data_IF_630161636295
#
_entry.id   IF_630161636295
#
_cell.length_a   1.000
_cell.length_b   1.000
_cell.length_c   1.000
_cell.angle_alpha   90.00
_cell.angle_beta   90.00
_cell.angle_gamma   90.00
#
_symmetry.space_group_name_H-M   'P 1'
#
loop_
_entity.id
_entity.type
_entity.pdbx_description
1 polymer ?
#
# COMPACT_ATOMS: atom_id res chain seq x y z
N UNK A 1 -13.28 0.47 -0.48
CA UNK A 1 -12.13 1.13 -0.50
C UNK A 1 -12.55 2.10 -1.50
N UNK A 2 -12.25 3.06 -1.70
CA UNK A 2 -13.34 4.54 -2.66
C UNK A 2 -11.38 4.93 -3.05
N UNK A 3 -11.61 5.39 -4.28
CA UNK A 3 -11.06 5.69 -5.36
C UNK A 3 -10.35 7.33 -4.60
N UNK A 4 -8.73 7.32 -4.04
CA UNK A 4 -8.29 8.94 -4.07
C UNK A 4 -9.13 10.25 -4.06
N UNK A 5 -10.18 9.88 -5.32
CA UNK A 5 -10.59 11.63 -5.83
C UNK A 5 -9.70 11.90 -6.46
N UNK A 6 -9.86 13.36 -6.97
CA UNK A 6 -9.17 14.05 -8.26
C UNK A 6 -7.69 13.94 -8.14
N UNK A 7 -6.99 13.06 -7.29
CA UNK A 7 -5.29 12.92 -7.50
C UNK A 7 -4.69 12.37 -9.01
N UNK A 8 -4.74 13.58 -9.70
CA UNK A 8 -3.76 12.84 -11.14
C UNK A 8 -2.78 11.70 -10.85
N UNK A 9 -3.12 10.54 -11.36
CA UNK A 9 -1.84 9.86 -11.64
C UNK A 9 -0.16 10.39 -11.63
N UNK A 10 1.01 10.11 -11.00
CA UNK A 10 2.01 10.96 -11.81
C UNK A 10 2.08 10.67 -13.02
N UNK A 11 2.38 11.76 -13.91
CA UNK A 11 2.49 11.95 -15.45
C UNK A 11 3.15 10.78 -15.97
N UNK A 12 4.59 10.44 -15.24
CA UNK A 12 5.86 9.27 -15.36
C UNK A 12 5.79 8.51 -14.29
N UNK A 13 6.23 7.48 -14.43
CA UNK A 13 6.63 6.42 -13.43
C UNK A 13 7.55 6.94 -12.40
N UNK A 14 7.49 6.63 -11.12
CA UNK A 14 8.68 7.26 -10.16
C UNK A 14 9.60 6.42 -10.05
N UNK A 15 10.82 6.82 -10.59
CA UNK A 15 11.82 6.18 -10.43
C UNK A 15 12.65 6.44 -9.15
N UNK A 16 13.12 5.28 -8.07
CA UNK A 16 14.26 5.42 -7.15
C UNK A 16 15.26 5.07 -7.32
N UNK A 17 16.55 5.11 -6.31
CA UNK A 17 17.66 4.20 -6.42
C UNK A 17 17.55 2.84 -7.21
N UNK A 18 16.78 2.29 -6.51
CA UNK A 18 16.50 0.50 -7.05
C UNK A 18 14.99 0.15 -7.78
N UNK A 19 14.19 0.83 -7.72
CA UNK A 19 13.04 0.51 -8.08
C UNK A 19 12.54 1.80 -9.39
N UNK A 20 11.02 1.11 -9.72
CA UNK A 20 10.42 1.84 -10.50
C UNK A 20 9.35 1.83 -10.01
N UNK A 21 8.48 2.72 -10.06
CA UNK A 21 6.57 2.85 -9.28
C UNK A 21 5.82 3.40 -10.35
N UNK A 22 5.20 2.25 -10.85
CA UNK A 22 4.76 2.04 -12.36
C UNK A 22 3.13 1.95 -12.63
N UNK A 23 2.58 2.27 -13.55
CA UNK A 23 1.27 1.83 -13.75
C UNK A 23 1.13 0.11 -13.88
N UNK A 24 0.26 -0.19 -13.74
CA UNK A 24 0.19 -1.90 -14.17
C UNK A 24 -0.35 -2.33 -15.38
N UNK A 25 0.26 -3.45 -15.90
CA UNK A 25 0.78 -3.46 -17.32
C UNK A 25 0.07 -5.09 -17.18
N UNK A 26 0.03 -5.72 -18.45
CA UNK A 26 -0.96 -7.16 -18.58
C UNK A 26 0.27 -8.07 -18.29
N UNK A 27 1.91 -7.54 -17.93
CA UNK A 27 2.55 -8.68 -17.65
C UNK A 27 2.81 -8.73 -16.19
N UNK A 28 1.99 -7.91 -15.72
CA UNK A 28 1.97 -7.92 -14.48
C UNK A 28 1.35 -9.02 -13.58
N UNK A 29 0.09 -9.38 -14.51
CA UNK A 29 -1.07 -9.96 -14.26
C UNK A 29 -0.60 -11.24 -13.27
N UNK A 30 0.47 -12.23 -13.99
CA UNK A 30 1.44 -13.30 -13.21
C UNK A 30 1.53 -12.36 -11.80
N UNK A 31 2.61 -12.04 -11.28
CA UNK A 31 2.72 -11.32 -10.53
C UNK A 31 1.94 -10.98 -9.05
N UNK A 32 0.35 -10.43 -9.85
CA UNK A 32 -0.73 -10.50 -8.84
C UNK A 32 -1.22 -11.51 -8.31
N UNK A 33 -1.58 -12.55 -9.20
CA UNK A 33 -2.00 -13.76 -8.97
C UNK A 33 -0.47 -14.76 -7.62
N UNK A 34 0.55 -14.71 -8.15
CA UNK A 34 1.31 -14.73 -7.52
C UNK A 34 0.94 -14.27 -5.35
N UNK A 35 0.92 -13.00 -5.44
CA UNK A 35 0.88 -12.28 -4.05
C UNK A 35 -0.27 -12.38 -3.55
N UNK A 36 -1.38 -12.46 -4.06
CA UNK A 36 -2.87 -13.16 -3.61
C UNK A 36 -2.94 -13.98 -3.09
N UNK A 37 -1.88 -15.22 -4.07
CA UNK A 37 -2.02 -16.59 -3.76
C UNK A 37 -1.00 -17.39 -2.54
N UNK A 38 -0.29 -16.66 -2.18
CA UNK A 38 1.01 -16.64 -1.81
C UNK A 38 0.39 -17.24 0.18
N UNK A 39 0.67 -17.80 0.69
CA UNK A 39 0.14 -18.10 2.30
C UNK A 39 0.94 -17.14 3.41
N UNK A 40 2.25 -16.91 2.50
CA UNK A 40 3.43 -16.01 3.37
C UNK A 40 2.75 -14.47 3.17
N UNK A 41 2.84 -13.83 2.05
CA UNK A 41 1.65 -12.96 1.77
C UNK A 41 0.87 -12.65 2.57
N UNK A 42 0.05 -13.80 2.39
CA UNK A 42 -1.84 -13.53 3.18
C UNK A 42 -1.96 -13.37 4.48
N UNK A 43 -0.58 -14.18 5.55
CA UNK A 43 -0.20 -14.23 6.70
C UNK A 43 -1.34 -13.24 7.77
N UNK A 44 -0.96 -12.23 7.31
CA UNK A 44 -2.13 -11.20 8.18
C UNK A 44 -3.21 -10.55 7.42
N UNK A 45 -3.70 -10.81 6.50
CA UNK A 45 -4.58 -10.33 5.23
C UNK A 45 -5.64 -11.52 5.27
N UNK A 46 -6.26 -12.54 6.00
CA UNK A 46 -6.96 -13.52 5.79
C UNK A 46 -6.37 -14.56 5.27
N UNK A 47 -5.00 -14.53 4.85
CA UNK A 47 -4.97 -16.16 3.77
C UNK A 47 -5.07 -15.84 2.71
N UNK A 48 -3.99 -16.95 1.88
CA UNK A 48 -3.98 -16.46 0.46
C UNK A 48 -5.52 -17.22 -0.06
N UNK A 49 -5.36 -16.63 -1.37
CA UNK A 49 -6.86 -16.75 -2.11
C UNK A 49 -6.49 -18.24 -3.53
N UNK A 50 -7.55 -19.10 -3.32
CA UNK A 50 -7.18 -19.94 -4.12
C UNK A 50 -6.83 -19.24 -5.85
N UNK A 51 -5.96 -20.48 -6.49
CA UNK A 51 -5.25 -19.51 -7.79
C UNK A 51 -6.38 -19.68 -8.82
N UNK A 52 -7.09 -20.57 -8.53
CA UNK A 52 -7.94 -21.21 -9.64
C UNK A 52 -9.30 -19.40 -9.83
N UNK A 53 -9.39 -19.54 -8.57
CA UNK A 53 -10.17 -18.37 -8.43
C UNK A 53 -9.73 -16.93 -8.69
N UNK A 54 -8.38 -16.83 -8.50
CA UNK A 54 -7.43 -15.58 -8.56
C UNK A 54 -7.48 -15.72 -10.30
N UNK A 55 -6.67 -16.87 -10.97
CA UNK A 55 -7.16 -16.89 -12.36
C UNK A 55 -8.42 -16.37 -13.15
N UNK A 56 -9.28 -16.73 -12.62
CA UNK A 56 -10.73 -16.30 -13.14
C UNK A 56 -11.07 -14.63 -12.96
N UNK A 57 -10.66 -13.95 -11.76
CA UNK A 57 -10.82 -12.94 -11.32
C UNK A 57 -10.05 -12.00 -11.75
N UNK A 58 -8.70 -12.00 -11.84
CA UNK A 58 -7.56 -11.23 -11.70
C UNK A 58 -8.09 -10.76 -13.41
N UNK A 59 -8.39 -9.83 -13.67
CA UNK A 59 -8.29 -8.65 -15.12
C UNK A 59 -6.87 -9.11 -15.87
N UNK A 60 -6.84 -9.05 -17.47
CA UNK A 60 -5.69 -9.38 -18.05
C UNK A 60 -4.62 -8.12 -17.53
N UNK A 61 -5.12 -7.09 -17.38
CA UNK A 61 -4.69 -5.94 -16.68
C UNK A 61 -4.80 -5.65 -15.47
N UNK A 62 -4.79 -5.79 -14.46
CA UNK A 62 -4.92 -5.73 -12.92
C UNK A 62 -4.41 -4.27 -12.69
N UNK A 63 -5.75 -3.94 -11.83
CA UNK A 63 -5.25 -2.92 -11.00
C UNK A 63 -5.25 -1.59 -11.43
N UNK A 64 -5.19 -1.34 -12.86
CA UNK A 64 -5.47 0.20 -13.58
C UNK A 64 -6.30 0.87 -13.09
N UNK A 65 -5.98 1.61 -11.77
CA UNK A 65 -6.85 2.34 -10.89
C UNK A 65 -5.62 3.69 -10.37
N UNK A 66 -6.46 4.73 -9.82
CA UNK A 66 -5.83 5.63 -9.22
C UNK A 66 -4.80 5.46 -8.06
N UNK A 67 -3.51 4.88 -7.56
CA UNK A 67 -3.81 4.66 -6.12
C UNK A 67 -2.88 3.62 -6.27
N UNK A 68 -2.96 2.58 -7.08
CA UNK A 68 -2.32 1.58 -7.28
C UNK A 68 -0.84 1.75 -8.20
N UNK A 69 0.42 1.61 -7.58
CA UNK A 69 1.54 1.46 -8.34
C UNK A 69 2.47 -0.29 -8.37
N UNK A 70 2.11 -0.46 -9.26
CA UNK A 70 3.73 -1.84 -9.49
C UNK A 70 4.72 -1.50 -9.06
N UNK A 71 5.55 -2.05 -7.97
CA UNK A 71 6.78 -1.94 -8.37
C UNK A 71 7.70 -3.08 -8.39
N UNK A 72 8.40 -2.50 -9.79
CA UNK A 72 9.52 -3.12 -10.41
C UNK A 72 10.47 -2.88 -10.15
N UNK A 73 11.60 -4.29 -10.27
CA UNK A 73 12.44 -4.11 -10.32
C UNK A 73 13.51 -4.90 -11.53
N UNK A 74 14.44 -4.48 -12.10
CA UNK A 74 14.95 -4.70 -13.32
C UNK A 74 14.02 -5.05 -13.96
N UNK A 75 12.53 -4.62 -14.52
CA UNK A 75 11.53 -5.25 -15.37
C UNK A 75 10.73 -6.04 -14.62
N UNK A 76 10.73 -6.88 -13.47
CA UNK A 76 10.37 -7.40 -12.84
C UNK A 76 9.61 -7.24 -11.72
N UNK A 77 7.96 -7.11 -11.75
CA UNK A 77 7.33 -7.17 -10.46
C UNK A 77 7.61 -7.73 -9.41
N UNK A 78 7.43 -6.94 -8.23
CA UNK A 78 7.81 -7.35 -6.74
C UNK A 78 7.09 -7.51 -5.68
N UNK A 79 6.43 -6.38 -6.08
CA UNK A 79 5.30 -6.01 -5.08
C UNK A 79 3.68 -4.74 -5.92
N UNK A 80 3.12 -4.64 -4.96
CA UNK A 80 2.92 -3.48 -5.63
C UNK A 80 2.08 -2.37 -4.04
N UNK A 81 2.11 -0.91 -4.29
CA UNK A 81 1.78 0.11 -2.86
C UNK A 81 0.60 0.47 -3.34
N UNK A 82 -0.61 0.49 -2.63
CA UNK A 82 -1.49 1.00 -2.66
C UNK A 82 -1.75 2.00 -1.90
N UNK A 83 -2.29 3.23 -2.76
CA UNK A 83 -2.81 4.41 -1.96
C UNK A 83 -4.56 5.10 -2.01
N UNK A 84 -4.99 4.73 -0.89
CA UNK A 84 -6.31 4.79 -1.47
C UNK A 84 -7.52 5.33 -0.67
N UNK A 85 -8.60 6.28 -0.53
CA UNK A 85 -9.56 6.31 0.54
C UNK A 85 -9.72 5.72 1.54
N UNK A 86 -10.05 5.31 2.47
CA UNK A 86 -11.10 4.37 2.93
C UNK A 86 -11.98 4.73 3.42
N UNK A 87 -13.19 3.59 3.54
CA UNK A 87 -14.39 3.63 3.24
C UNK A 87 -15.26 4.45 4.07
N UNK A 88 -15.62 5.42 3.60
CA UNK A 88 -16.64 6.40 4.67
C UNK A 88 -17.19 6.07 5.60
N UNK A 89 -17.75 4.77 5.91
CA UNK A 89 -18.77 4.09 6.31
C UNK A 89 -18.33 3.15 7.97
N UNK A 90 -16.49 3.49 7.35
CA UNK A 90 -15.59 3.33 8.50
C UNK A 90 -15.18 4.46 9.44
N UNK A 91 -15.78 4.62 10.49
CA UNK A 91 -15.67 5.34 11.62
C UNK A 91 -14.11 6.00 11.11
N UNK A 92 -13.51 7.69 10.45
CA UNK A 92 -12.38 8.18 10.20
C UNK A 92 -12.33 8.64 11.97
N UNK A 93 -10.20 7.80 11.88
CA UNK A 93 -10.07 8.10 13.26
C UNK A 93 -8.88 9.39 13.02
N UNK A 94 -8.98 10.03 12.14
CA UNK A 94 -8.04 11.21 12.27
C UNK A 94 -8.94 12.53 11.53
N UNK A 95 -9.85 11.97 10.06
CA UNK A 95 -10.66 13.37 9.79
C UNK A 95 -12.09 13.05 9.67
N UNK A 96 -13.33 13.28 10.54
CA UNK A 96 -14.81 12.57 10.65
C UNK A 96 -15.35 12.61 9.43
N UNK A 97 -15.17 13.80 8.32
CA UNK A 97 -15.86 14.28 6.97
C UNK A 97 -15.21 14.40 6.01
N UNK A 98 -13.82 13.21 6.15
CA UNK A 98 -13.18 12.88 5.02
C UNK A 98 -12.56 11.46 4.79
N UNK A 99 -12.87 10.95 4.49
CA UNK A 99 -12.44 9.39 4.48
C UNK A 99 -10.59 9.49 4.24
N UNK A 100 -10.07 8.58 5.54
CA UNK A 100 -8.36 8.96 5.25
C UNK A 100 -7.73 8.29 4.06
N UNK A 101 -6.96 8.69 3.72
CA UNK A 101 -5.30 8.17 2.79
C UNK A 101 -5.12 7.21 3.19
N UNK A 102 -5.23 5.56 2.94
CA UNK A 102 -4.89 4.52 3.56
C UNK A 102 -3.64 4.03 2.85
N UNK A 103 -2.31 3.73 3.18
CA UNK A 103 -0.83 3.50 2.69
C UNK A 103 -1.29 1.92 2.81
N UNK A 104 -1.15 0.79 1.44
CA UNK A 104 -1.26 -0.90 1.66
C UNK A 104 -0.11 -0.98 1.15
N UNK A 105 0.60 -2.05 0.92
CA UNK A 105 1.41 -2.67 0.28
C UNK A 105 1.89 -4.00 0.69
N UNK A 106 2.11 -5.08 -0.68
CA UNK A 106 2.41 -6.42 -0.71
C UNK A 106 3.53 -6.24 -1.48
N UNK A 107 4.53 -7.41 -1.10
CA UNK A 107 5.71 -7.80 -1.71
C UNK A 107 5.35 -9.33 -1.82
N UNK A 108 6.15 -9.90 -2.65
CA UNK A 108 6.95 -11.47 -3.03
C UNK A 108 7.49 -11.33 -2.00
N UNK A 109 7.58 -12.96 -1.59
CA UNK A 109 8.54 -13.21 -0.34
C UNK A 109 9.97 -13.17 -0.78
N UNK A 110 10.15 -13.33 -2.04
CA UNK A 110 11.59 -13.28 -2.23
C UNK A 110 12.47 -12.32 -2.84
N UNK A 111 11.67 -10.68 -2.59
CA UNK A 111 11.74 -8.97 -2.32
C UNK A 111 12.03 -9.32 -0.99
N UNK A 112 11.84 -9.74 0.04
CA UNK A 112 11.96 -9.30 1.67
C UNK A 112 13.00 -9.40 2.34
N UNK A 113 13.14 -8.27 3.18
CA UNK A 113 14.39 -8.93 3.81
C UNK A 113 15.84 -7.29 3.29
N UNK A 114 15.45 -6.72 1.64
CA UNK A 114 16.06 -5.97 1.11
C UNK A 114 15.86 -4.46 0.78
N UNK A 115 15.21 -4.61 1.63
CA UNK A 115 14.46 -3.07 1.73
C UNK A 115 13.59 -1.97 0.56
N UNK A 116 13.47 -2.96 -0.07
CA UNK A 116 12.56 -2.25 -1.19
C UNK A 116 11.24 -1.69 -0.88
N UNK A 117 10.10 -2.13 0.14
CA UNK A 117 8.99 -1.99 0.84
C UNK A 117 9.50 -0.47 1.33
N UNK A 118 10.64 0.01 2.16
CA UNK A 118 10.51 1.66 2.78
C UNK A 118 11.11 2.02 1.48
N UNK A 119 11.71 1.77 0.65
CA UNK A 119 11.69 2.48 -0.51
C UNK A 119 10.97 2.96 -1.38
N UNK A 120 10.06 2.25 -1.91
CA UNK A 120 8.64 2.00 -2.35
C UNK A 120 7.70 2.87 -1.62
N UNK A 121 7.46 2.64 -0.47
CA UNK A 121 6.56 3.59 0.43
C UNK A 121 7.29 4.93 0.40
N UNK A 122 8.36 4.82 0.63
CA UNK A 122 8.87 6.31 1.26
C UNK A 122 9.00 7.19 -0.29
N UNK A 123 8.73 6.65 -1.58
CA UNK A 123 8.30 7.50 -2.73
C UNK A 123 6.87 7.59 -3.21
N UNK A 124 6.07 6.74 -2.75
CA UNK A 124 4.97 6.31 -2.85
C UNK A 124 4.14 7.58 -2.03
N UNK A 125 4.67 8.21 -0.71
CA UNK A 125 4.39 8.89 0.42
C UNK A 125 4.96 10.13 -0.04
N UNK A 126 6.25 9.99 -0.53
CA UNK A 126 6.99 11.41 -1.18
C UNK A 126 5.74 12.20 -2.40
N UNK A 127 5.08 11.48 -3.10
CA UNK A 127 4.29 11.55 -4.42
C UNK A 127 3.05 12.31 -4.15
N UNK A 128 2.51 11.19 -3.04
CA UNK A 128 0.99 11.58 -2.60
C UNK A 128 1.48 12.89 -1.65
N UNK A 129 2.40 13.42 -0.98
CA UNK A 129 2.32 14.77 -0.17
C UNK A 129 2.59 15.70 -1.03
N UNK A 130 3.29 15.81 -2.48
CA UNK A 130 3.11 16.65 -3.59
C UNK A 130 1.78 17.33 -4.11
N UNK A 131 1.25 15.88 -4.44
CA UNK A 131 -0.09 15.83 -4.77
C UNK A 131 -1.42 16.36 -4.01
N UNK A 132 -0.99 15.87 -2.85
CA UNK A 132 -1.74 16.17 -2.10
C UNK A 132 -1.61 17.15 -1.03
N UNK A 133 -1.17 17.83 -0.61
CA UNK A 133 0.21 18.70 0.25
C UNK A 133 -1.12 18.53 2.12
N UNK A 134 -0.50 18.23 3.16
CA UNK A 134 -0.99 18.62 4.32
C UNK A 134 -2.01 16.98 4.43
N UNK A 135 -2.50 16.45 3.57
CA UNK A 135 -3.56 15.17 3.97
C UNK A 135 -2.64 13.66 4.36
N UNK A 136 -2.76 13.43 5.88
CA UNK A 136 -2.06 12.89 6.87
C UNK A 136 -2.49 11.22 5.82
N UNK A 137 -1.56 10.29 6.08
CA UNK A 137 -1.75 8.46 5.02
C UNK A 137 -1.59 8.18 6.46
N UNK A 138 -2.69 7.01 6.48
CA UNK A 138 -2.97 6.14 7.47
C UNK A 138 -2.76 5.13 7.03
N UNK A 139 -1.81 3.55 8.25
CA UNK A 139 -1.81 2.59 7.75
C UNK A 139 -2.85 1.81 9.32
N UNK A 140 -2.91 0.46 8.97
CA UNK A 140 -3.48 -0.24 9.43
C UNK A 140 -3.14 -1.54 9.31
N UNK A 141 -2.29 -2.59 10.57
CA UNK A 141 -1.89 -4.11 10.51
C UNK A 141 -1.80 -4.59 11.59
N UNK A 142 -1.85 -5.73 11.80
CA UNK A 142 -2.22 -6.47 12.51
C UNK A 142 -0.65 -6.24 13.82
N UNK A 143 -0.91 -6.16 15.27
CA UNK A 143 0.13 -5.55 15.84
C UNK A 143 1.50 -7.08 16.12
N UNK A 144 1.20 -8.50 15.52
CA UNK A 144 1.97 -9.62 14.87
C UNK A 144 2.78 -9.08 14.22
N UNK A 145 2.04 -8.77 13.14
CA UNK A 145 3.35 -8.32 12.02
C UNK A 145 3.97 -7.46 12.05
N UNK A 146 5.16 -7.51 12.95
CA UNK A 146 6.63 -7.10 13.21
C UNK A 146 6.92 -6.25 11.80
N UNK A 147 7.12 -6.82 10.99
CA UNK A 147 7.71 -6.64 9.43
C UNK A 147 7.03 -5.28 8.90
N UNK A 148 5.78 -5.30 9.25
CA UNK A 148 4.91 -4.23 9.02
C UNK A 148 5.12 -2.83 9.76
N UNK A 149 5.30 -3.06 11.58
CA UNK A 149 5.19 -2.34 12.46
C UNK A 149 6.58 -1.60 11.89
N UNK A 150 8.05 -2.56 12.02
CA UNK A 150 9.05 -1.83 11.71
C UNK A 150 9.36 -0.96 10.59
N UNK A 151 8.99 -1.17 9.68
CA UNK A 151 8.15 -0.51 8.29
C UNK A 151 7.78 0.49 8.58
N UNK A 152 6.44 0.34 9.14
CA UNK A 152 5.82 2.02 9.59
C UNK A 152 6.26 2.94 10.67
N UNK A 153 7.22 2.04 11.37
CA UNK A 153 7.94 3.10 12.47
C UNK A 153 9.48 3.78 11.39
N UNK A 154 10.00 2.84 10.70
CA UNK A 154 11.14 3.82 9.74
C UNK A 154 10.31 4.74 8.40
N UNK A 155 9.12 4.57 7.91
CA UNK A 155 8.49 5.72 7.39
C UNK A 155 8.35 7.16 7.76
N UNK A 156 8.38 6.58 9.52
CA UNK A 156 7.64 8.05 10.37
C UNK A 156 6.49 7.90 10.39
N UNK A 157 5.60 6.74 10.38
CA UNK A 157 4.68 6.54 11.10
C UNK A 157 4.27 6.35 12.57
N UNK A 158 3.49 7.38 13.21
CA UNK A 158 3.40 7.29 14.80
C UNK A 158 1.86 6.72 15.00
N UNK A 159 2.07 5.58 16.00
CA UNK A 159 0.68 5.09 16.55
C UNK A 159 -0.15 6.29 17.13
N UNK A 160 -1.37 5.74 16.73
CA UNK A 160 -2.62 6.65 17.52
C UNK A 160 -3.63 5.72 17.88
N UNK A 161 -3.80 4.30 17.56
CA UNK A 161 -4.78 3.85 18.34
C UNK A 161 -3.87 2.49 18.02
N UNK A 162 -4.51 1.25 19.10
CA UNK A 162 -4.53 0.34 19.11
C UNK A 162 -6.11 -0.81 19.41
N UNK A 163 -6.90 -1.28 18.67
CA UNK A 163 -8.13 -2.30 18.48
C UNK A 163 -8.05 -3.42 18.28
N UNK A 164 -9.31 -4.23 18.80
CA UNK A 164 -9.69 -5.59 18.29
C UNK A 164 -10.30 -5.69 16.86
N UNK A 165 -10.09 -5.96 16.18
CA UNK A 165 -11.09 -6.10 15.17
C UNK A 165 -10.57 -8.66 13.91
N UNK A 166 -11.17 -8.95 13.32
CA UNK A 166 -11.11 -9.90 12.74
C UNK A 166 -10.11 -10.75 13.73
N UNK A 167 -10.60 -11.01 14.82
CA UNK A 167 -9.91 -11.91 15.99
C UNK A 167 -8.12 -11.60 16.64
N UNK A 168 -8.01 -10.49 16.05
CA UNK A 168 -6.75 -9.86 16.42
C UNK A 168 -6.49 -8.41 16.90
N UNK A 169 -5.51 -8.51 17.67
CA UNK A 169 -5.37 -6.91 17.73
C UNK A 169 -4.23 -6.25 16.72
N UNK A 170 -4.78 -4.76 16.56
CA UNK A 170 -4.75 -3.81 15.33
C UNK A 170 -3.52 -2.51 15.85
N UNK A 171 -3.17 -2.64 15.11
CA UNK A 171 -1.87 -1.24 14.94
C UNK A 171 -2.69 -0.08 14.11
N UNK A 172 -3.13 1.01 14.45
CA UNK A 172 -3.32 1.91 14.06
C UNK A 172 -2.11 3.25 14.17
N UNK A 173 -2.11 3.59 12.66
CA UNK A 173 -0.66 4.33 12.96
C UNK A 173 -0.77 5.60 11.71
N UNK A 174 -0.43 7.19 12.11
CA UNK A 174 -0.78 8.35 11.07
C UNK A 174 0.48 8.69 10.44
N UNK A 175 0.81 9.15 9.41
CA UNK A 175 2.03 9.77 8.67
C UNK A 175 1.30 11.00 8.22
N UNK A 176 2.13 12.32 8.69
CA UNK A 176 1.91 13.54 8.12
C UNK A 176 2.71 14.04 7.61
N UNK A 177 2.78 14.41 6.07
CA UNK A 177 3.49 15.10 5.01
C UNK A 177 4.32 16.70 6.12
N UNK A 178 5.03 16.65 6.37
CA UNK A 178 6.38 17.55 6.92
C UNK A 178 5.34 19.06 5.81
N UNK A 179 4.75 19.64 6.67
CA UNK A 179 4.45 21.12 5.53
C UNK A 179 5.70 21.81 6.45
N UNK A 180 6.49 22.24 4.79
CA UNK A 180 7.58 23.00 4.65
C UNK A 180 7.13 24.64 5.84
N UNK A 181 8.68 25.20 6.36
CA UNK A 181 8.33 26.75 6.54
C UNK A 181 7.73 27.47 5.36
N UNK A 182 6.61 28.05 6.26
CA UNK A 182 6.07 29.06 5.14
C UNK A 182 7.34 30.09 4.62
#
# INVERSE_FOLDING_TARGET
>A
MTELGPVAWPPAPIRTERLVLRESEARDRAAFIELFASPEVGTYLGGPRPRDELERAVPEVPGRRPGLFVVDLDGATIGTIELNRRDAERRSHVRPDAGEAELGYLFLPEAWGRGYAAEACAAALGWFADALPGEPVVLCTQTANDRSMRLAAKLGFTEVQRYEAWGAEQWFGVWSPVTPPA
#
